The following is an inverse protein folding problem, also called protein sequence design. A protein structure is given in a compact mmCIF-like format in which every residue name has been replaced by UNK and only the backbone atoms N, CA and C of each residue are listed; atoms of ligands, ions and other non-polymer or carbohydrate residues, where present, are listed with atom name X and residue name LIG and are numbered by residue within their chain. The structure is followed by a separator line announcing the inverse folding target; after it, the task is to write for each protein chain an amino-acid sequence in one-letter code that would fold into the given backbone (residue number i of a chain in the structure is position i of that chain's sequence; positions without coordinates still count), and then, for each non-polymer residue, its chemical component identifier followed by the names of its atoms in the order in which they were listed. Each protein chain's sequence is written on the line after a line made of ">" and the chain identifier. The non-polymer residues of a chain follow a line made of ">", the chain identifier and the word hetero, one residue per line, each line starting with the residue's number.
data_IF_830722774974
#
_entry.id   IF_830722774974
#
_cell.length_a   1.000
_cell.length_b   1.000
_cell.length_c   1.000
_cell.angle_alpha   90.00
_cell.angle_beta   90.00
_cell.angle_gamma   90.00
#
_symmetry.space_group_name_H-M   'P 1'
#
loop_
_entity.id
_entity.type
_entity.pdbx_description
1 polymer ?
#
# COMPACT_ATOMS: atom_id res chain seq x y z
N UNK A 1 23.89 5.77 2.77
CA UNK A 1 23.30 5.61 4.39
C UNK A 1 22.48 4.76 4.24
N UNK A 2 22.58 3.49 5.23
CA UNK A 2 21.59 1.96 5.43
C UNK A 2 20.66 1.89 7.22
N UNK A 3 19.82 2.97 6.21
CA UNK A 3 18.51 2.89 7.31
C UNK A 3 17.75 1.73 7.15
N UNK A 4 18.50 0.32 7.82
CA UNK A 4 17.36 -0.84 7.47
C UNK A 4 16.20 -0.59 8.42
N UNK A 5 14.98 -0.20 7.58
CA UNK A 5 14.00 -0.39 8.02
C UNK A 5 13.12 -1.47 8.36
N UNK A 6 12.38 -1.26 9.67
CA UNK A 6 11.83 -2.64 10.02
C UNK A 6 10.61 -3.42 9.05
N UNK A 7 10.61 -4.00 7.92
CA UNK A 7 9.87 -4.33 6.99
C UNK A 7 8.26 -4.54 7.91
N UNK A 8 8.05 -4.77 8.96
CA UNK A 8 6.98 -5.50 9.79
C UNK A 8 6.42 -3.80 9.75
N UNK A 9 7.17 -2.70 10.14
CA UNK A 9 6.40 -1.27 10.44
C UNK A 9 6.10 -1.17 9.38
N UNK A 10 6.57 -1.20 8.08
CA UNK A 10 6.43 -0.57 6.75
C UNK A 10 5.07 -0.99 6.17
N UNK A 11 4.92 -2.53 6.15
CA UNK A 11 3.20 -3.24 6.23
C UNK A 11 2.58 -2.43 6.74
N UNK A 12 2.73 -1.97 8.11
CA UNK A 12 1.79 -1.96 9.10
C UNK A 12 0.78 -0.43 8.77
N UNK A 13 1.72 0.26 7.60
CA UNK A 13 1.18 1.67 7.26
C UNK A 13 0.59 1.40 6.34
N UNK A 14 0.50 0.42 5.63
CA UNK A 14 -0.38 -0.15 4.10
C UNK A 14 -1.84 -0.42 4.67
N UNK A 15 -2.60 0.47 5.12
CA UNK A 15 -3.98 0.65 5.09
C UNK A 15 -4.59 0.67 3.42
N UNK A 16 -5.98 0.34 3.54
CA UNK A 16 -6.99 0.97 2.32
C UNK A 16 -6.44 1.97 2.09
N UNK A 17 -6.76 3.41 2.55
CA UNK A 17 -6.56 4.79 2.13
C UNK A 17 -5.39 4.93 1.69
N UNK A 18 -3.93 4.24 2.51
CA UNK A 18 -2.63 4.76 1.99
C UNK A 18 -2.47 4.17 0.38
N UNK A 19 -2.92 2.78 0.43
CA UNK A 19 -2.77 2.11 -0.39
C UNK A 19 -4.15 2.86 -1.89
N UNK A 20 -4.25 3.20 -1.41
CA UNK A 20 -5.30 4.31 -2.07
C UNK A 20 -4.89 5.55 -2.92
N UNK A 21 -4.26 5.84 -2.10
CA UNK A 21 -3.35 7.06 -2.22
C UNK A 21 -1.74 7.01 -3.08
N UNK A 22 -1.45 5.59 -2.85
CA UNK A 22 -0.27 5.35 -3.37
C UNK A 22 -0.77 5.05 -5.08
N UNK A 23 -1.29 4.48 -4.87
CA UNK A 23 -1.90 4.18 -6.36
C UNK A 23 -2.28 5.21 -7.55
N UNK A 24 -2.99 6.38 -6.97
CA UNK A 24 -2.95 7.30 -7.72
C UNK A 24 -1.47 7.80 -7.87
N UNK A 25 -0.72 8.28 -6.87
CA UNK A 25 0.71 8.62 -6.72
C UNK A 25 1.29 8.03 -8.15
N UNK A 26 1.61 6.76 -8.12
CA UNK A 26 2.28 5.65 -8.99
C UNK A 26 1.46 5.55 -10.51
N UNK A 27 -0.03 5.92 -10.67
CA UNK A 27 -1.12 5.97 -11.44
C UNK A 27 -1.20 4.28 -12.26
N UNK A 28 -1.21 3.81 -10.38
CA UNK A 28 -1.40 2.51 -10.84
C UNK A 28 -3.36 2.26 -10.78
N UNK A 29 -3.54 1.25 -11.10
CA UNK A 29 -5.16 1.14 -11.01
C UNK A 29 -5.37 -0.70 -10.35
N UNK A 30 -6.75 -0.82 -10.11
CA UNK A 30 -6.98 -2.34 -9.29
C UNK A 30 -6.71 -3.10 -10.06
N UNK A 31 -6.36 -3.11 -11.41
CA UNK A 31 -6.22 -4.01 -12.87
C UNK A 31 -4.73 -4.53 -12.38
N UNK A 32 -3.64 -3.35 -12.12
CA UNK A 32 -2.25 -4.03 -11.77
C UNK A 32 -2.42 -4.67 -10.22
N UNK A 33 -2.82 -4.00 -9.55
CA UNK A 33 -3.14 -5.13 -8.02
C UNK A 33 -3.55 -6.33 -8.84
N UNK A 34 -4.87 -6.74 -9.59
CA UNK A 34 -5.29 -7.97 -10.04
C UNK A 34 -4.36 -8.50 -10.57
N UNK A 35 -3.53 -8.62 -11.23
CA UNK A 35 -2.53 -8.71 -12.03
C UNK A 35 -2.00 -9.25 -11.59
N UNK A 36 -1.49 -8.69 -10.56
CA UNK A 36 -0.25 -9.48 -9.06
C UNK A 36 -0.23 -10.56 -8.48
N UNK A 37 -2.18 -10.16 -7.86
CA UNK A 37 -2.35 -11.16 -7.01
C UNK A 37 -2.91 -12.45 -7.54
N UNK A 38 -2.79 -12.58 -9.44
CA UNK A 38 -3.52 -13.39 -10.24
C UNK A 38 -5.58 -13.44 -9.42
N UNK A 39 -6.04 -12.77 -9.58
CA UNK A 39 -7.08 -12.52 -8.56
C UNK A 39 -7.90 -11.31 -9.86
N UNK A 40 -9.33 -11.77 -9.57
CA UNK A 40 -10.30 -10.46 -10.05
C UNK A 40 -10.15 -9.19 -9.53
N UNK A 41 -10.39 -8.13 -10.21
CA UNK A 41 -11.00 -6.56 -9.84
C UNK A 41 -11.47 -6.86 -8.99
N UNK A 42 -12.92 -6.96 -8.75
CA UNK A 42 -13.73 -7.33 -7.83
C UNK A 42 -12.66 -7.75 -6.63
N UNK A 43 -12.33 -8.93 -6.40
CA UNK A 43 -11.10 -9.18 -5.07
C UNK A 43 -10.43 -8.64 -4.37
N UNK A 44 -9.82 -7.50 -5.54
CA UNK A 44 -9.31 -6.63 -4.95
C UNK A 44 -9.80 -5.33 -4.18
N UNK A 45 -11.23 -5.18 -5.31
CA UNK A 45 -12.32 -4.20 -4.66
C UNK A 45 -12.41 -4.37 -3.25
N UNK A 46 -12.96 -5.31 -3.35
CA UNK A 46 -13.83 -6.21 -1.63
C UNK A 46 -12.33 -5.86 -0.75
N UNK A 47 -11.07 -6.45 -0.96
CA UNK A 47 -10.17 -6.13 0.03
C UNK A 47 -9.95 -4.88 -0.05
N UNK A 48 -9.71 -4.15 -0.64
CA UNK A 48 -9.85 -2.70 -0.04
C UNK A 48 -10.43 -1.93 0.90
N UNK A 49 -11.96 -2.29 0.09
CA UNK A 49 -13.27 -1.89 0.94
C UNK A 49 -13.53 -2.34 2.35
N UNK A 50 -12.80 -3.63 2.53
CA UNK A 50 -12.81 -4.07 4.08
C UNK A 50 -11.47 -4.00 4.60
N UNK A 51 -10.60 -3.51 4.37
CA UNK A 51 -9.26 -3.60 4.46
C UNK A 51 -8.81 -4.75 5.13
N UNK A 52 -8.91 -5.62 4.34
CA UNK A 52 -8.63 -6.89 4.84
C UNK A 52 -7.59 -7.63 4.47
N UNK A 53 -6.15 -6.79 4.01
CA UNK A 53 -5.07 -7.72 3.17
C UNK A 53 -4.48 -8.26 4.67
N UNK A 54 -3.81 -9.55 4.51
CA UNK A 54 -3.40 -10.51 5.11
C UNK A 54 -1.74 -9.93 4.60
N UNK A 55 -0.94 -10.06 6.09
CA UNK A 55 0.12 -9.47 5.63
C UNK A 55 1.15 -9.68 4.97
N UNK A 56 1.21 -10.87 4.26
CA UNK A 56 2.00 -11.38 3.14
C UNK A 56 1.60 -10.24 1.90
N UNK A 57 0.42 -9.97 2.09
CA UNK A 57 -0.05 -9.46 0.81
C UNK A 57 0.14 -7.97 0.77
N UNK A 58 0.22 -7.31 1.52
CA UNK A 58 0.71 -6.11 2.28
C UNK A 58 2.43 -5.95 1.89
N UNK A 59 3.11 -6.85 2.07
CA UNK A 59 4.10 -6.92 1.72
C UNK A 59 4.52 -7.10 0.25
N UNK A 60 3.20 -8.04 -0.63
CA UNK A 60 3.69 -8.16 -1.75
C UNK A 60 3.23 -6.66 -2.68
N UNK A 61 2.51 -6.20 -1.30
CA UNK A 61 2.13 -4.50 -2.10
C UNK A 61 3.33 -3.65 -1.90
N UNK A 62 3.88 -3.69 -0.93
CA UNK A 62 5.50 -2.64 -0.47
C UNK A 62 6.40 -3.00 -1.93
N UNK A 63 6.42 -4.76 -2.07
CA UNK A 63 7.43 -4.87 -2.96
C UNK A 63 6.66 -4.56 -4.50
N UNK A 64 5.59 -4.25 -5.14
CA UNK A 64 5.50 -3.83 -6.06
C UNK A 64 5.37 -2.33 -5.69
N UNK A 65 5.11 -1.39 -5.03
CA UNK A 65 5.84 0.45 -5.28
C UNK A 65 6.98 -0.10 -4.97
N UNK A 66 7.52 -0.42 -4.08
CA UNK A 66 9.20 -0.28 -4.45
C UNK A 66 9.94 -0.28 -5.68
N UNK A 67 9.56 -1.21 -6.64
CA UNK A 67 10.13 -1.93 -7.71
C UNK A 67 9.37 -0.45 -8.84
N UNK A 68 8.57 0.46 -8.18
CA UNK A 68 8.25 1.35 -9.07
C UNK A 68 9.08 2.68 -7.97
N UNK A 69 9.93 3.14 -7.41
CA UNK A 69 10.76 3.99 -7.13
C UNK A 69 10.60 4.09 -5.48
N UNK A 70 9.15 3.48 -4.87
CA UNK A 70 8.88 3.86 -3.32
C UNK A 70 9.87 4.20 -2.58
N UNK A 71 10.16 5.32 -2.07
CA UNK A 71 11.24 5.86 -0.32
C UNK A 71 10.47 5.57 0.51
N UNK A 72 10.94 4.67 1.19
CA UNK A 72 10.47 4.65 2.74
C UNK A 72 9.95 5.79 3.69
N UNK A 73 10.69 6.83 3.35
CA UNK A 73 10.07 7.89 4.00
C UNK A 73 9.13 8.46 3.32
N UNK A 74 8.42 8.28 1.83
CA UNK A 74 7.63 9.01 1.55
C UNK A 74 6.76 7.85 2.01
N UNK A 75 6.66 6.68 1.98
CA UNK A 75 5.40 5.83 2.41
C UNK A 75 4.95 6.14 3.82
N UNK A 76 5.46 6.61 4.68
CA UNK A 76 5.50 7.57 5.84
C UNK A 76 4.97 8.47 5.83
N UNK A 77 5.30 9.65 5.16
CA UNK A 77 4.73 10.71 4.75
C UNK A 77 3.25 10.61 4.21
N UNK A 78 3.12 10.14 3.27
CA UNK A 78 1.42 9.52 2.14
C UNK A 78 1.07 8.97 3.69
N UNK A 79 1.34 7.62 4.60
CA UNK A 79 0.21 7.41 5.82
C UNK A 79 -0.34 8.52 6.56
N UNK A 80 0.89 9.12 6.62
CA UNK A 80 0.38 10.41 7.96
C UNK A 80 -0.45 11.17 7.35
N UNK A 81 -0.56 11.75 6.27
CA UNK A 81 -1.64 12.60 5.19
C UNK A 81 -3.00 12.43 5.04
N UNK A 82 -2.91 10.97 4.67
CA UNK A 82 -3.99 9.97 4.59
C UNK A 82 -4.75 9.77 5.96
N UNK A 83 -4.09 9.51 7.02
CA UNK A 83 -4.78 9.08 8.59
C UNK A 83 -4.69 10.24 9.41
N UNK A 84 -3.91 11.72 9.16
CA UNK A 84 -4.39 12.85 9.78
C UNK A 84 -5.91 13.42 9.88
N UNK A 85 -6.53 12.95 9.05
CA UNK A 85 -8.19 13.41 8.79
C UNK A 85 -8.67 12.79 10.00
N UNK A 86 -8.44 11.39 10.71
CA UNK A 86 -9.31 10.79 11.73
C UNK A 86 -9.06 11.34 13.23
N UNK A 87 -8.24 12.27 13.39
CA UNK A 87 -7.70 12.90 15.01
C UNK A 87 -8.41 14.49 14.61
N UNK A 88 -9.72 14.83 14.46
CA UNK A 88 -10.55 15.90 13.91
C UNK A 88 -11.92 15.66 14.30
#
# INVERSE_FOLDING_TARGET
>A
MNTKYDKTKLISLLDADTISALLRIYGLGYKNLAVRFSVTREAIYYRMKMDCWRPYERELILDLFVSHGLEMAELMLIHQMTNKRKVL
#
